data_IF_337423635879
#
_entry.id   IF_337423635879
#
_cell.length_a   1.000
_cell.length_b   1.000
_cell.length_c   1.000
_cell.angle_alpha   90.00
_cell.angle_beta   90.00
_cell.angle_gamma   90.00
#
_symmetry.space_group_name_H-M   'P 1'
#
loop_
_entity.id
_entity.type
_entity.pdbx_description
1 polymer ?
#
# COMPACT_ATOMS: atom_id res chain seq x y z
N UNK A 1 26.36 25.26 3.81
CA UNK A 1 25.06 24.86 3.71
C UNK A 1 24.58 23.96 4.94
N UNK A 2 23.43 24.05 5.45
CA UNK A 2 23.29 22.61 6.05
C UNK A 2 22.77 21.50 6.13
N UNK A 3 22.92 21.41 5.05
CA UNK A 3 21.91 19.72 4.49
C UNK A 3 23.21 18.85 4.91
N UNK A 4 22.70 17.42 5.60
CA UNK A 4 23.77 16.37 5.68
C UNK A 4 24.82 16.07 4.13
N UNK A 5 25.86 15.57 4.58
CA UNK A 5 26.88 15.39 3.39
C UNK A 5 26.68 14.40 2.69
N UNK A 6 25.61 13.14 3.33
CA UNK A 6 24.93 11.97 2.97
C UNK A 6 23.61 12.09 3.22
N UNK A 7 22.94 11.29 2.28
CA UNK A 7 21.38 10.91 2.32
C UNK A 7 21.09 9.49 2.66
N UNK A 8 19.76 8.67 3.14
CA UNK A 8 19.63 7.41 2.80
C UNK A 8 18.45 7.51 2.63
N UNK A 9 17.43 7.18 1.60
CA UNK A 9 16.23 7.66 0.87
C UNK A 9 15.33 6.26 1.11
N UNK A 10 14.57 5.89 1.50
CA UNK A 10 13.46 5.03 1.06
C UNK A 10 12.32 5.11 0.51
N UNK A 11 12.37 4.46 -1.09
CA UNK A 11 11.05 4.69 -1.71
C UNK A 11 10.20 3.74 -1.58
N UNK A 12 8.74 4.14 -1.00
CA UNK A 12 7.58 3.04 -1.27
C UNK A 12 6.85 2.87 -2.57
N UNK A 13 6.82 2.43 -3.10
CA UNK A 13 5.60 2.05 -4.11
C UNK A 13 4.12 0.99 -3.46
N UNK A 14 3.50 1.15 -4.18
CA UNK A 14 2.13 0.88 -3.19
C UNK A 14 1.35 0.15 -4.39
N UNK A 15 0.67 -0.87 -4.09
CA UNK A 15 -0.25 -1.69 -4.88
C UNK A 15 0.21 -2.17 -6.40
N UNK A 16 1.69 -2.52 -6.06
CA UNK A 16 2.22 -2.96 -6.81
C UNK A 16 2.62 -4.68 -6.80
N UNK A 17 3.18 -5.57 -7.52
CA UNK A 17 3.66 -7.16 -7.20
C UNK A 17 4.99 -6.94 -7.50
N UNK A 18 5.28 -7.90 -6.91
CA UNK A 18 6.37 -8.31 -6.91
C UNK A 18 7.04 -8.42 -8.03
N UNK A 19 8.72 -7.29 -8.04
CA UNK A 19 9.01 -6.80 -9.03
C UNK A 19 10.63 -6.94 -9.17
N UNK A 20 11.46 -6.65 -10.31
CA UNK A 20 12.80 -6.48 -9.81
C UNK A 20 13.16 -4.98 -10.18
N UNK A 21 14.34 -4.78 -9.35
CA UNK A 21 14.87 -3.00 -9.07
C UNK A 21 15.83 -3.39 -9.44
N UNK A 22 16.40 -2.48 -10.48
CA UNK A 22 17.60 -2.03 -10.98
C UNK A 22 17.51 -0.42 -10.51
N UNK A 23 19.22 -0.18 -9.83
CA UNK A 23 19.37 1.35 -9.45
C UNK A 23 20.73 2.06 -9.82
N UNK A 24 20.38 3.00 -10.67
CA UNK A 24 21.52 3.54 -10.98
C UNK A 24 22.24 4.88 -10.13
N UNK A 25 23.01 5.39 -10.16
CA UNK A 25 23.51 6.90 -9.91
C UNK A 25 24.47 7.51 -10.32
N UNK A 26 24.35 8.44 -11.03
CA UNK A 26 24.81 8.90 -12.57
C UNK A 26 24.86 8.31 -13.59
N UNK A 27 23.87 7.34 -13.87
CA UNK A 27 24.09 6.49 -14.58
C UNK A 27 24.94 5.18 -14.55
N UNK A 28 25.58 4.80 -13.23
CA UNK A 28 26.07 3.55 -13.16
C UNK A 28 25.57 2.64 -12.20
N UNK A 29 25.72 1.38 -12.08
CA UNK A 29 24.84 0.47 -11.37
C UNK A 29 25.37 0.89 -9.52
N UNK A 30 24.04 0.70 -8.63
CA UNK A 30 24.39 1.40 -7.72
C UNK A 30 23.86 -0.51 -6.65
N UNK A 31 24.56 -0.50 -5.96
CA UNK A 31 23.54 -1.06 -4.73
C UNK A 31 22.18 -0.88 -4.31
N UNK A 32 21.14 -1.99 -4.05
CA UNK A 32 19.58 -1.48 -3.59
C UNK A 32 18.99 -2.49 -2.66
N UNK A 33 18.65 -2.09 -1.79
CA UNK A 33 17.91 -3.51 -0.93
C UNK A 33 16.57 -3.15 -1.33
N UNK A 34 16.19 -4.04 -1.99
CA UNK A 34 14.29 -4.14 -2.65
C UNK A 34 13.97 -5.09 -1.15
N UNK A 35 12.67 -4.49 -0.31
CA UNK A 35 12.20 -5.64 0.96
C UNK A 35 10.69 -5.29 -0.34
N UNK A 36 9.96 -6.62 -0.35
CA UNK A 36 8.26 -6.82 -0.88
C UNK A 36 7.93 -6.95 0.36
N UNK A 37 6.73 -6.60 0.40
CA UNK A 37 6.02 -7.01 1.59
C UNK A 37 4.29 -7.52 0.66
N UNK A 38 4.32 -8.87 0.69
CA UNK A 38 2.95 -9.39 -0.07
C UNK A 38 1.61 -9.14 0.40
N UNK A 39 1.72 -9.06 1.82
CA UNK A 39 0.58 -8.82 2.28
C UNK A 39 -0.26 -6.90 2.20
N UNK A 40 1.04 -6.09 2.22
CA UNK A 40 0.66 -5.20 1.54
C UNK A 40 0.44 -4.40 0.43
N UNK A 41 1.25 -5.61 -0.61
CA UNK A 41 1.78 -5.21 -1.62
C UNK A 41 2.85 -4.35 -2.31
N UNK A 42 3.52 -3.95 -1.08
CA UNK A 42 4.34 -2.83 -1.03
C UNK A 42 5.99 -3.14 -1.22
N UNK A 43 6.39 -2.03 -2.89
CA UNK A 43 7.89 -2.28 -2.73
C UNK A 43 8.72 -1.27 -2.19
N UNK A 44 9.44 -1.73 -1.24
CA UNK A 44 10.38 -0.31 -0.38
C UNK A 44 11.94 -1.35 -0.87
N UNK A 45 12.61 0.22 -1.33
CA UNK A 45 13.51 0.58 -1.72
C UNK A 45 14.59 1.43 -1.49
N UNK A 46 15.51 0.81 -0.49
CA UNK A 46 16.60 1.41 0.27
C UNK A 46 17.78 1.98 -0.83
N UNK A 47 18.34 3.20 -0.57
CA UNK A 47 19.36 3.65 -1.17
C UNK A 47 20.00 4.20 -0.22
N UNK A 48 20.95 3.94 0.06
CA UNK A 48 21.82 4.64 0.74
C UNK A 48 23.10 5.70 0.05
N UNK A 49 23.57 6.45 1.21
CA UNK A 49 24.90 7.70 0.86
C UNK A 49 24.96 8.57 -0.19
N UNK A 50 23.85 8.62 -0.38
CA UNK A 50 23.00 9.89 -1.54
C UNK A 50 23.81 10.99 -1.39
N UNK A 51 24.46 11.52 -2.38
CA UNK A 51 25.47 12.83 -2.20
C UNK A 51 24.26 13.59 -2.91
N UNK A 52 24.27 15.27 -2.44
CA UNK A 52 23.64 16.09 -2.80
C UNK A 52 23.71 16.52 -4.25
N UNK A 53 24.42 16.11 -5.09
CA UNK A 53 24.72 16.52 -6.26
C UNK A 53 24.68 15.24 -6.87
N UNK A 54 24.11 14.18 -6.75
CA UNK A 54 24.40 12.75 -7.06
C UNK A 54 22.78 12.60 -7.86
N UNK A 55 22.68 12.24 -8.89
CA UNK A 55 21.22 11.41 -10.17
C UNK A 55 20.61 9.74 -9.31
N UNK A 56 19.75 9.70 -8.73
CA UNK A 56 19.78 8.52 -8.65
C UNK A 56 18.25 7.97 -9.62
N UNK A 57 17.95 6.98 -10.08
CA UNK A 57 17.59 6.23 -11.06
C UNK A 57 17.20 5.18 -10.64
N UNK A 58 15.62 4.78 -10.01
CA UNK A 58 15.03 3.46 -9.89
C UNK A 58 14.19 2.95 -10.58
N UNK A 59 14.53 2.05 -11.72
CA UNK A 59 13.77 1.61 -12.88
C UNK A 59 13.27 -0.04 -12.12
N UNK A 60 12.01 -0.13 -12.19
CA UNK A 60 11.49 -1.27 -11.91
C UNK A 60 10.52 -1.66 -12.71
N UNK A 61 10.98 -3.40 -12.53
CA UNK A 61 10.40 -4.13 -13.42
C UNK A 61 9.70 -5.18 -13.50
N UNK A 62 8.30 -5.37 -14.08
CA UNK A 62 7.30 -6.28 -13.39
C UNK A 62 8.37 -7.96 -14.46
N UNK A 63 7.85 -8.78 -12.99
CA UNK A 63 8.22 -10.02 -13.67
C UNK A 63 7.43 -10.86 -14.39
N UNK A 64 6.24 -10.38 -14.26
CA UNK A 64 5.09 -11.36 -14.46
C UNK A 64 4.55 -10.73 -16.13
N UNK A 65 4.89 -9.57 -15.99
CA UNK A 65 4.31 -9.08 -17.52
C UNK A 65 3.58 -7.72 -16.80
N UNK A 66 3.41 -7.78 -15.58
CA UNK A 66 1.96 -6.56 -14.82
C UNK A 66 2.70 -5.88 -13.70
N UNK A 67 2.93 -4.48 -13.41
CA UNK A 67 3.43 -4.05 -12.27
C UNK A 67 2.80 -3.52 -11.52
N UNK A 68 0.96 -3.59 -11.94
CA UNK A 68 -0.12 -3.19 -10.77
C UNK A 68 -0.07 -4.12 -10.14
N UNK A 69 -0.45 -4.46 -8.68
CA UNK A 69 -0.73 -5.92 -8.28
C UNK A 69 -2.54 -6.19 -8.32
N UNK A 70 -2.65 -7.04 -9.18
CA UNK A 70 -4.17 -7.56 -9.75
C UNK A 70 -5.48 -8.02 -8.47
N UNK A 71 -4.42 -8.06 -7.24
CA UNK A 71 -5.29 -9.05 -6.21
C UNK A 71 -6.30 -7.86 -5.55
N UNK A 72 -7.87 -8.22 -5.25
CA UNK A 72 -8.31 -6.96 -4.77
C UNK A 72 -7.93 -6.75 -2.80
N UNK A 73 -7.37 -5.64 -2.79
CA UNK A 73 -6.93 -4.94 -1.43
C UNK A 73 -7.79 -4.83 -0.47
N UNK A 74 -9.40 -4.55 -1.01
CA UNK A 74 -10.17 -3.68 0.07
C UNK A 74 -10.02 -4.89 1.12
N UNK A 75 -10.42 -5.97 0.90
CA UNK A 75 -10.95 -7.40 1.85
C UNK A 75 -9.66 -6.87 3.05
N UNK A 76 -8.21 -6.83 3.02
CA UNK A 76 -6.90 -6.27 3.99
C UNK A 76 -7.55 -5.10 4.76
N UNK A 77 -7.73 -4.13 3.33
CA UNK A 77 -7.98 -2.76 4.16
C UNK A 77 -8.57 -2.88 5.22
N UNK A 78 -9.77 -3.39 4.64
CA UNK A 78 -11.24 -3.27 5.91
C UNK A 78 -10.55 -4.22 7.32
N UNK A 79 -10.21 -5.35 6.68
CA UNK A 79 -9.99 -5.99 8.30
C UNK A 79 -9.04 -5.43 9.39
N UNK A 80 -7.63 -4.65 8.34
CA UNK A 80 -7.23 -3.47 9.30
C UNK A 80 -7.63 -2.86 10.06
N UNK A 81 -9.06 -1.70 9.34
CA UNK A 81 -9.81 -0.65 10.12
C UNK A 81 -11.02 -1.83 11.04
N UNK A 82 -11.08 -2.63 11.24
CA UNK A 82 -11.65 -3.29 11.83
C UNK A 82 -11.22 -3.85 13.22
N UNK A 83 -9.89 -4.36 12.83
CA UNK A 83 -8.93 -4.48 14.22
C UNK A 83 -8.65 -3.09 15.00
N UNK A 84 -8.37 -2.14 14.07
CA UNK A 84 -8.41 -0.98 14.65
C UNK A 84 -9.50 -0.08 15.03
N UNK A 85 -10.73 -0.41 15.00
CA UNK A 85 -12.11 0.29 15.58
C UNK A 85 -12.52 -0.26 16.58
N UNK A 86 -12.80 0.66 17.81
CA UNK A 86 -13.76 0.74 18.72
C UNK A 86 -14.97 -0.03 19.16
N UNK A 87 -15.08 -1.30 17.92
CA UNK A 87 -16.35 -2.12 18.24
C UNK A 87 -16.26 -3.17 19.16
N UNK A 88 -17.96 -3.90 19.39
CA UNK A 88 -17.91 -5.12 19.54
C UNK A 88 -17.48 -6.19 18.92
N UNK A 89 -16.96 -7.27 19.25
CA UNK A 89 -16.43 -8.39 18.59
C UNK A 89 -17.63 -8.89 17.70
N UNK A 90 -18.71 -9.04 18.01
CA UNK A 90 -20.30 -9.15 17.19
C UNK A 90 -20.53 -8.83 15.84
N UNK A 91 -19.91 -7.21 16.45
CA UNK A 91 -20.25 -6.15 14.96
C UNK A 91 -19.03 -6.55 14.13
N UNK A 92 -17.92 -6.47 14.81
CA UNK A 92 -16.25 -6.98 13.68
C UNK A 92 -16.37 -8.42 13.08
N UNK A 93 -17.03 -9.54 13.86
CA UNK A 93 -17.16 -10.74 13.04
C UNK A 93 -17.93 -10.68 12.03
N UNK A 94 -19.47 -10.04 12.02
CA UNK A 94 -20.56 -9.39 11.54
C UNK A 94 -20.28 -8.76 9.83
N UNK A 95 -19.17 -7.92 10.34
CA UNK A 95 -18.71 -6.94 8.60
C UNK A 95 -17.68 -7.91 8.21
N UNK A 96 -17.11 -8.93 8.63
CA UNK A 96 -16.05 -9.62 8.11
C UNK A 96 -16.57 -10.34 7.26
N UNK A 97 -17.58 -11.15 8.21
CA UNK A 97 -18.35 -12.54 7.64
C UNK A 97 -19.20 -11.74 5.97
N UNK A 98 -19.95 -10.21 6.08
CA UNK A 98 -20.63 -9.99 5.34
C UNK A 98 -19.52 -9.37 3.91
N UNK A 99 -18.32 -9.16 3.95
CA UNK A 99 -17.17 -8.57 3.26
C UNK A 99 -17.67 -9.45 1.99
N UNK A 100 -17.69 -10.04 1.37
CA UNK A 100 -18.07 -10.70 0.04
C UNK A 100 -19.25 -9.92 -0.38
N UNK A 101 -20.39 -10.05 0.33
CA UNK A 101 -21.76 -9.05 -0.16
C UNK A 101 -21.35 -7.62 0.25
N UNK A 102 -20.65 -7.27 1.03
CA UNK A 102 -20.28 -5.47 1.13
C UNK A 102 -19.65 -4.97 -0.20
N UNK A 103 -18.87 -6.02 -0.44
CA UNK A 103 -17.90 -6.01 -2.11
C UNK A 103 -18.86 -6.15 -3.01
N UNK A 104 -19.66 -6.89 -3.48
CA UNK A 104 -20.77 -6.79 -4.59
C UNK A 104 -21.51 -6.12 -4.45
N UNK A 105 -21.61 -5.16 -3.41
CA UNK A 105 -22.72 -3.94 -3.47
C UNK A 105 -23.98 -4.78 -2.97
N UNK A 106 -23.99 -6.12 -2.77
CA UNK A 106 -25.88 -6.73 -1.99
C UNK A 106 -26.12 -5.99 -0.64
N UNK A 107 -24.85 -5.76 0.15
CA UNK A 107 -25.23 -4.89 1.80
C UNK A 107 -24.30 -4.18 1.25
N UNK A 108 -24.97 -3.78 2.52
CA UNK A 108 -24.61 -1.79 2.88
C UNK A 108 -24.35 -1.82 4.48
N UNK A 109 -23.32 -1.11 4.65
CA UNK A 109 -22.94 -0.56 5.92
C UNK A 109 -23.83 -0.08 6.41
N UNK A 110 -24.47 0.46 6.48
CA UNK A 110 -25.85 1.02 7.12
C UNK A 110 -26.31 0.66 8.11
N UNK A 111 -26.52 -0.98 8.21
CA UNK A 111 -26.84 -1.80 8.47
C UNK A 111 -26.36 -2.08 9.99
N UNK A 112 -25.39 -1.63 10.44
CA UNK A 112 -24.51 -1.30 11.32
C UNK A 112 -24.10 -0.74 11.99
N UNK A 113 -23.83 -0.51 13.55
CA UNK A 113 -23.74 0.33 14.33
C UNK A 113 -22.88 1.14 14.67
N UNK A 114 -22.57 1.68 13.50
CA UNK A 114 -20.84 2.69 13.11
C UNK A 114 -21.32 3.89 13.43
N UNK A 115 -20.06 4.39 13.99
CA UNK A 115 -19.82 6.21 14.32
C UNK A 115 -19.70 6.52 12.45
N UNK A 116 -19.68 8.09 13.04
CA UNK A 116 -19.59 8.26 10.84
C UNK A 116 -18.73 8.42 10.60
N UNK A 117 -17.34 8.44 11.47
CA UNK A 117 -16.02 8.14 10.85
C UNK A 117 -15.46 7.11 10.79
N UNK A 118 -16.11 6.06 10.80
CA UNK A 118 -16.29 4.83 10.74
C UNK A 118 -16.57 4.40 9.48
N UNK A 119 -17.51 4.59 8.95
CA UNK A 119 -18.65 4.47 8.66
C UNK A 119 -17.89 4.65 7.21
N UNK A 120 -17.47 6.33 7.20
CA UNK A 120 -16.82 6.85 5.82
C UNK A 120 -15.24 6.26 6.20
N UNK A 121 -14.88 5.63 6.91
CA UNK A 121 -13.89 4.75 6.17
C UNK A 121 -13.63 3.55 6.04
N UNK A 122 -14.79 2.94 6.30
CA UNK A 122 -15.15 1.59 5.71
C UNK A 122 -15.72 2.08 3.97
N UNK A 123 -16.39 2.97 4.35
CA UNK A 123 -16.55 3.33 2.70
C UNK A 123 -15.15 3.36 1.65
N UNK A 124 -14.77 4.51 2.10
CA UNK A 124 -13.89 4.34 1.22
C UNK A 124 -12.41 2.68 1.32
N UNK A 125 -12.88 2.19 2.21
CA UNK A 125 -11.51 0.89 2.32
C UNK A 125 -12.65 0.18 0.99
N UNK A 126 -14.07 -0.21 0.84
CA UNK A 126 -14.97 -0.70 0.19
C UNK A 126 -14.62 0.08 -1.67
N UNK A 127 -14.53 0.99 -1.56
CA UNK A 127 -14.43 1.76 -2.75
C UNK A 127 -13.17 1.52 -3.70
N UNK A 128 -12.03 0.82 -2.62
CA UNK A 128 -10.61 1.03 -3.21
C UNK A 128 -10.03 2.46 -3.08
N UNK A 129 -9.29 2.61 -2.78
CA UNK A 129 -7.86 3.65 -3.47
C UNK A 129 -8.26 4.41 -4.58
N UNK A 130 -9.13 5.01 -5.26
CA UNK A 130 -9.44 6.09 -6.65
C UNK A 130 -8.03 7.11 -5.91
N UNK A 131 -6.46 7.01 -6.61
CA UNK A 131 -6.16 8.16 -6.40
C UNK A 131 -6.13 8.72 -8.03
N UNK A 132 -6.88 9.59 -7.58
CA UNK A 132 -7.33 10.75 -8.57
C UNK A 132 -6.33 10.89 -9.09
N UNK A 133 -6.22 10.67 -10.49
CA UNK A 133 -4.26 11.03 -10.83
C UNK A 133 -4.93 13.04 -11.14
#
# INVERSE_FOLDING_TARGET
SLAPATRTYVVHLHAVAQAAVTVTRNGKGAGAEPAYDAATQMLAITVIDVKPNERVEVAVTATNGELLATEDRRVAEVRRLLHAFRLESMTKWQIDSDLPQLLSGEATLARYALTPGQQQALHHALAGTETTV
#
